data_IF_548921661085
#
_entry.id   IF_548921661085
#
_cell.length_a   1.000
_cell.length_b   1.000
_cell.length_c   1.000
_cell.angle_alpha   90.00
_cell.angle_beta   90.00
_cell.angle_gamma   90.00
#
_symmetry.space_group_name_H-M   'P 1'
#
loop_
_entity.id
_entity.type
_entity.pdbx_description
1 polymer ?
#
# COMPACT_ATOMS: atom_id res chain seq x y z
N UNK A 1 10.75 -14.08 2.08
CA UNK A 1 9.73 -13.78 3.22
C UNK A 1 8.57 -12.67 2.91
N UNK A 2 7.58 -13.30 2.43
CA UNK A 2 6.33 -12.51 2.30
C UNK A 2 6.13 -11.69 3.40
N UNK A 3 5.81 -10.54 2.93
CA UNK A 3 5.53 -9.53 3.99
C UNK A 3 3.94 -8.40 2.95
N UNK A 4 2.47 -8.61 3.99
CA UNK A 4 1.62 -8.10 3.83
C UNK A 4 1.80 -6.91 4.27
N UNK A 5 1.11 -6.12 3.63
CA UNK A 5 1.02 -4.49 3.98
C UNK A 5 -0.85 -4.21 3.51
N UNK A 6 -1.19 -3.84 4.61
CA UNK A 6 -2.51 -3.35 4.91
C UNK A 6 -2.49 -1.91 4.81
N UNK A 7 -3.18 -1.24 3.71
CA UNK A 7 -2.94 -0.32 3.17
C UNK A 7 -4.03 0.60 2.54
N UNK A 8 -4.43 1.94 3.01
CA UNK A 8 -5.79 2.59 2.87
C UNK A 8 -5.05 3.54 1.94
N UNK A 9 -5.41 3.96 0.94
CA UNK A 9 -5.40 5.41 -0.28
C UNK A 9 -6.23 5.78 -0.23
N UNK A 10 -5.93 7.10 -0.82
CA UNK A 10 -6.71 7.81 -1.48
C UNK A 10 -6.95 8.01 -2.82
N UNK A 11 -7.92 7.85 -3.60
CA UNK A 11 -7.70 8.04 -4.76
C UNK A 11 -7.82 9.74 -5.20
N UNK A 12 -7.75 10.24 -6.31
CA UNK A 12 -8.09 11.34 -6.94
C UNK A 12 -8.99 12.29 -6.99
N UNK A 13 -10.41 11.09 -6.92
CA UNK A 13 -11.84 11.76 -6.30
C UNK A 13 -12.09 12.07 -5.19
N UNK A 14 -10.94 11.68 -3.82
CA UNK A 14 -11.11 11.81 -2.31
C UNK A 14 -11.72 10.49 -1.66
N UNK A 15 -11.73 9.56 -2.62
CA UNK A 15 -12.33 8.60 -1.77
C UNK A 15 -11.15 7.45 -1.21
N UNK A 16 -11.53 6.63 -0.51
CA UNK A 16 -11.03 6.03 0.55
C UNK A 16 -11.15 4.51 -0.18
N UNK A 17 -9.93 3.73 -0.28
CA UNK A 17 -9.85 2.57 -0.63
C UNK A 17 -8.87 1.96 0.74
N UNK A 18 -9.16 0.25 1.42
CA UNK A 18 -8.49 -0.29 1.60
C UNK A 18 -8.16 -1.67 1.02
N UNK A 19 -6.47 -1.97 0.79
CA UNK A 19 -6.29 -2.89 -0.24
C UNK A 19 -4.91 -3.68 1.03
N UNK A 20 -4.71 -4.58 0.58
CA UNK A 20 -3.85 -5.34 1.50
C UNK A 20 -2.76 -5.95 -0.35
N UNK A 21 -1.52 -5.69 0.59
CA UNK A 21 -0.35 -5.48 -0.79
C UNK A 21 0.60 -6.77 -0.43
N UNK A 22 0.85 -7.55 -1.16
CA UNK A 22 1.87 -8.52 -1.11
C UNK A 22 3.59 -7.69 -1.74
N UNK A 23 4.58 -8.40 -0.89
CA UNK A 23 5.55 -7.57 -1.61
C UNK A 23 6.71 -8.68 -0.68
N UNK A 24 7.69 -8.76 -1.76
CA UNK A 24 8.93 -9.08 -0.71
C UNK A 24 9.81 -8.65 0.31
N UNK A 25 9.94 -7.27 -0.37
CA UNK A 25 10.27 -6.48 0.89
C UNK A 25 9.37 -5.46 1.57
N UNK A 26 10.24 -5.14 2.99
CA UNK A 26 9.16 -4.45 4.06
C UNK A 26 9.62 -3.37 3.96
N UNK A 27 10.43 -2.47 3.15
CA UNK A 27 10.46 -0.74 2.76
C UNK A 27 9.38 -0.24 2.20
N UNK A 28 8.81 0.85 3.15
CA UNK A 28 8.00 1.50 3.25
C UNK A 28 7.60 2.32 2.09
N UNK A 29 9.09 2.70 0.99
CA UNK A 29 8.87 3.56 0.10
C UNK A 29 8.63 2.98 -1.49
N UNK A 30 9.39 1.43 -1.36
CA UNK A 30 8.71 0.52 -1.92
C UNK A 30 7.54 0.15 -2.10
N UNK A 31 6.86 -0.15 -1.14
CA UNK A 31 5.46 -0.26 -0.66
C UNK A 31 4.40 0.85 -1.55
N UNK A 32 4.97 1.63 -1.39
CA UNK A 32 3.97 3.43 -1.61
C UNK A 32 4.25 2.95 -2.93
N UNK A 33 5.35 2.94 -3.78
CA UNK A 33 5.46 3.14 -5.43
C UNK A 33 4.81 1.67 -5.86
N UNK A 34 4.54 0.97 -5.07
CA UNK A 34 3.97 -0.48 -5.14
C UNK A 34 2.38 -0.43 -5.57
N UNK A 35 1.99 0.75 -4.75
CA UNK A 35 0.34 1.23 -4.64
C UNK A 35 0.23 2.27 -5.70
N UNK A 36 0.99 3.06 -5.52
CA UNK A 36 0.93 4.11 -6.74
C UNK A 36 0.69 3.60 -8.05
N UNK A 37 2.09 2.49 -8.25
CA UNK A 37 1.89 2.14 -9.94
C UNK A 37 0.45 1.70 -9.96
N UNK A 38 -0.26 0.63 -9.30
CA UNK A 38 -0.99 -0.92 -9.75
C UNK A 38 -2.74 0.45 -9.19
N UNK A 39 -2.52 1.71 -8.16
CA UNK A 39 -3.96 2.16 -7.90
C UNK A 39 -3.83 3.78 -8.89
N UNK A 40 -4.52 4.29 -8.59
CA UNK A 40 -4.59 5.65 -8.69
C UNK A 40 -4.90 6.86 -7.07
N UNK A 41 -3.59 6.37 -6.65
CA UNK A 41 -3.09 6.81 -5.48
C UNK A 41 -2.89 8.23 -5.02
N UNK A 42 -3.66 8.76 -5.07
CA UNK A 42 -2.79 10.55 -4.25
C UNK A 42 -2.29 10.53 -3.09
N UNK A 43 -2.92 9.63 -1.74
CA UNK A 43 -2.11 9.85 -0.53
C UNK A 43 -2.46 8.07 -0.02
N UNK A 44 -1.16 8.10 0.40
CA UNK A 44 -1.12 6.38 0.45
C UNK A 44 -0.53 6.28 2.16
N UNK A 45 -1.43 5.60 2.79
CA UNK A 45 -1.42 5.16 4.51
C UNK A 45 -1.21 3.84 4.77
N UNK A 46 0.00 3.11 5.26
CA UNK A 46 -0.06 2.64 5.95
C UNK A 46 -0.75 2.25 7.14
N UNK A 47 -1.74 0.91 7.09
CA UNK A 47 -2.11 0.73 8.84
C UNK A 47 -1.45 -0.26 9.13
N UNK A 48 -1.06 -1.72 8.25
CA UNK A 48 -0.47 -2.53 9.34
C UNK A 48 1.00 -3.34 8.28
N UNK A 49 1.81 -3.53 8.31
CA UNK A 49 2.48 -4.48 8.07
C UNK A 49 3.16 -5.69 8.30
N UNK A 50 3.40 -6.45 8.10
CA UNK A 50 3.37 -8.02 8.35
C UNK A 50 4.36 -9.07 8.06
N UNK A 51 5.29 -9.74 8.49
CA UNK A 51 5.71 -10.84 8.11
C UNK A 51 5.03 -12.08 7.85
N UNK A 52 5.02 -12.89 6.65
CA UNK A 52 4.26 -13.65 6.71
C UNK A 52 5.32 -14.97 6.45
#
# INVERSE_FOLDING_TARGET
MKIIAKVRYVDFQKRSHTVEVESDTADRRHLEDLVKARYPADKVYFQSVRQK
#
